data_IF_387719653600
#
_entry.id   IF_387719653600
#
_cell.length_a   1.000
_cell.length_b   1.000
_cell.length_c   1.000
_cell.angle_alpha   90.00
_cell.angle_beta   90.00
_cell.angle_gamma   90.00
#
_symmetry.space_group_name_H-M   'P 1'
#
loop_
_entity.id
_entity.type
_entity.pdbx_description
1 polymer ?
#
# COMPACT_ATOMS: atom_id res chain seq x y z
N UNK A 1 8.94 10.41 23.20
CA UNK A 1 7.38 10.44 23.64
C UNK A 1 6.97 10.92 21.26
N UNK A 2 6.05 10.87 20.68
CA UNK A 2 6.26 10.28 19.51
C UNK A 2 5.00 11.42 19.48
N UNK A 3 4.88 12.53 18.70
CA UNK A 3 3.51 13.51 18.48
C UNK A 3 3.08 12.69 17.00
N UNK A 4 1.66 12.05 17.67
CA UNK A 4 0.83 11.41 16.80
C UNK A 4 -0.22 12.77 16.32
N UNK A 5 -0.37 12.53 15.08
CA UNK A 5 -1.28 13.16 14.05
C UNK A 5 -1.97 12.10 13.04
N UNK A 6 -3.34 12.35 13.28
CA UNK A 6 -4.20 11.16 12.15
C UNK A 6 -4.81 11.82 11.15
N UNK A 7 -4.63 11.77 9.68
CA UNK A 7 -5.26 11.72 8.58
C UNK A 7 -6.17 10.99 8.19
N UNK A 8 -7.86 11.46 7.94
CA UNK A 8 -8.61 10.33 7.34
C UNK A 8 -8.82 10.66 5.87
N UNK A 9 -9.01 9.79 5.25
CA UNK A 9 -9.35 9.85 3.98
C UNK A 9 -10.78 8.59 3.05
N UNK A 10 -10.97 8.70 1.93
CA UNK A 10 -11.68 7.86 1.57
C UNK A 10 -11.21 7.74 -0.17
N UNK A 11 -11.55 6.79 -0.74
CA UNK A 11 -11.02 6.67 -2.39
C UNK A 11 -12.16 5.62 -2.78
N UNK A 12 -12.55 5.89 -4.18
CA UNK A 12 -13.13 4.90 -4.49
C UNK A 12 -12.00 3.65 -5.25
N UNK A 13 -12.84 2.21 -5.28
CA UNK A 13 -11.98 1.16 -5.61
C UNK A 13 -12.42 0.41 -6.59
N UNK A 14 -13.73 0.77 -7.08
CA UNK A 14 -14.64 0.28 -8.04
C UNK A 14 -14.26 -0.82 -9.30
N UNK A 15 -13.50 0.14 -9.55
CA UNK A 15 -12.56 -0.45 -10.91
C UNK A 15 -11.19 -1.37 -10.25
N UNK A 16 -10.75 -0.67 -9.57
CA UNK A 16 -9.74 -1.64 -8.94
C UNK A 16 -10.67 -3.56 -8.53
N UNK A 17 -11.56 -3.07 -7.85
CA UNK A 17 -12.02 -4.16 -7.38
C UNK A 17 -12.65 -5.36 -8.64
N UNK A 18 -12.99 -4.69 -9.32
CA UNK A 18 -13.63 -5.08 -10.83
C UNK A 18 -12.13 -5.92 -11.31
N UNK A 19 -11.11 -5.14 -11.42
CA UNK A 19 -10.12 -5.46 -12.22
C UNK A 19 -9.59 -6.82 -11.31
N UNK A 20 -9.27 -6.59 -9.78
CA UNK A 20 -9.23 -8.01 -8.99
C UNK A 20 -10.02 -8.94 -8.87
N UNK A 21 -11.21 -8.73 -9.01
CA UNK A 21 -12.13 -10.28 -9.19
C UNK A 21 -11.79 -11.01 -10.63
N UNK A 22 -11.46 -10.23 -11.89
CA UNK A 22 -10.97 -10.73 -12.95
C UNK A 22 -9.91 -11.11 -13.29
N UNK A 23 -8.42 -10.68 -12.44
CA UNK A 23 -7.48 -11.35 -12.14
C UNK A 23 -7.03 -13.02 -11.25
N UNK A 24 -8.36 -12.68 -10.61
CA UNK A 24 -8.32 -14.35 -9.83
C UNK A 24 -8.84 -14.90 -10.58
N UNK A 25 -10.36 -14.84 -11.42
CA UNK A 25 -10.69 -15.64 -12.51
C UNK A 25 -9.54 -15.93 -13.43
N UNK A 26 -8.64 -15.35 -14.01
CA UNK A 26 -7.35 -15.74 -14.55
C UNK A 26 -6.75 -16.71 -13.96
N UNK A 27 -6.17 -16.38 -12.97
CA UNK A 27 -5.29 -17.22 -12.10
C UNK A 27 -5.94 -18.70 -12.11
N UNK A 28 -7.07 -18.82 -11.44
CA UNK A 28 -7.62 -20.05 -11.19
C UNK A 28 -7.49 -20.70 -12.73
N UNK A 29 -8.23 -19.96 -13.94
CA UNK A 29 -7.68 -20.58 -15.10
C UNK A 29 -6.53 -20.88 -15.53
N UNK A 30 -5.53 -20.64 -15.38
CA UNK A 30 -4.24 -20.67 -14.96
C UNK A 30 -3.86 -22.01 -14.25
N UNK A 31 -4.58 -22.29 -13.39
CA UNK A 31 -4.05 -23.00 -11.93
C UNK A 31 -2.88 -22.78 -11.68
N UNK A 32 -2.83 -20.97 -11.27
CA UNK A 32 -1.47 -20.36 -10.44
C UNK A 32 -1.74 -20.84 -9.08
N UNK A 33 -2.81 -21.12 -8.46
CA UNK A 33 -2.93 -21.69 -7.25
C UNK A 33 -2.38 -20.28 -6.16
N UNK A 34 -3.37 -18.72 -6.55
CA UNK A 34 -2.76 -18.08 -5.71
C UNK A 34 -4.27 -16.94 -5.81
N UNK A 35 -4.67 -16.59 -4.97
CA UNK A 35 -5.54 -15.25 -4.42
C UNK A 35 -5.41 -14.13 -4.27
N UNK A 36 -5.97 -13.35 -5.26
CA UNK A 36 -5.20 -11.68 -4.90
C UNK A 36 -6.42 -11.03 -4.44
N UNK A 37 -5.79 -10.31 -3.44
CA UNK A 37 -6.15 -9.66 -2.19
C UNK A 37 -6.63 -7.95 -2.60
N UNK A 38 -7.71 -7.03 -1.97
CA UNK A 38 -7.43 -5.95 -2.01
C UNK A 38 -5.84 -5.06 -1.01
N UNK A 39 -5.27 -5.75 -0.22
CA UNK A 39 -4.39 -5.43 0.53
C UNK A 39 -3.10 -5.27 -0.26
N UNK A 40 -3.10 -6.68 -0.79
CA UNK A 40 -1.84 -6.55 -1.92
C UNK A 40 -1.52 -5.17 -2.79
N UNK A 41 -2.75 -4.35 -3.36
CA UNK A 41 -3.31 -3.31 -4.13
C UNK A 41 -2.58 -1.87 -3.30
N UNK A 42 -2.78 -1.92 -2.00
CA UNK A 42 -2.78 -1.16 -1.35
C UNK A 42 -0.89 -1.22 -0.76
N UNK A 43 -0.60 -2.60 -0.89
CA UNK A 43 0.99 -2.37 -0.36
C UNK A 43 1.66 -1.84 -1.56
N UNK A 44 0.88 -2.10 -2.76
CA UNK A 44 2.09 -1.24 -3.89
C UNK A 44 1.57 -0.18 -3.88
N UNK A 45 0.76 0.63 -3.74
CA UNK A 45 -0.03 1.80 -3.53
C UNK A 45 1.24 2.75 -2.60
N UNK A 46 1.01 1.85 -1.46
CA UNK A 46 2.01 2.88 -0.27
C UNK A 46 3.45 2.36 -0.51
N UNK A 47 3.59 1.60 -1.10
CA UNK A 47 5.60 1.23 -1.95
C UNK A 47 5.61 2.72 -2.72
N UNK A 48 4.73 2.73 -3.67
CA UNK A 48 4.60 3.84 -4.54
C UNK A 48 4.84 4.89 -4.32
N UNK A 49 4.10 4.82 -2.90
CA UNK A 49 4.27 6.80 -1.95
C UNK A 49 5.36 6.87 -1.63
N UNK A 50 5.58 5.48 -0.63
CA UNK A 50 7.11 5.82 -0.37
C UNK A 50 8.45 6.22 -0.89
N UNK A 51 8.43 5.53 -2.30
CA UNK A 51 9.10 6.39 -3.37
C UNK A 51 9.59 7.77 -3.99
N UNK A 52 8.13 8.03 -3.90
CA UNK A 52 7.60 9.34 -4.27
C UNK A 52 8.43 10.58 -3.21
N UNK A 53 7.60 10.36 -1.80
CA UNK A 53 7.94 10.82 -0.69
C UNK A 53 8.94 10.13 0.03
N UNK A 54 10.42 9.88 -0.11
CA UNK A 54 11.22 9.42 0.69
C UNK A 54 11.32 9.55 2.42
N UNK A 55 10.56 11.04 2.20
CA UNK A 55 10.82 11.58 4.00
C UNK A 55 9.72 10.77 4.74
N UNK A 56 8.46 9.98 4.26
CA UNK A 56 8.23 8.91 5.25
C UNK A 56 8.71 7.56 5.09
N UNK A 57 9.72 7.29 4.47
CA UNK A 57 10.24 6.07 4.47
C UNK A 57 11.54 6.36 5.39
N UNK A 58 12.10 7.10 6.28
CA UNK A 58 12.89 7.01 6.87
C UNK A 58 12.71 6.54 8.73
N UNK A 59 14.04 6.60 9.17
CA UNK A 59 13.90 6.83 10.84
C UNK A 59 14.35 7.72 11.38
N UNK A 60 13.95 8.26 12.53
CA UNK A 60 14.12 9.58 13.47
C UNK A 60 15.27 9.30 14.71
N UNK A 61 16.50 9.35 14.16
CA UNK A 61 17.90 9.55 15.36
C UNK A 61 16.82 9.86 16.64
N UNK A 62 17.60 9.23 17.65
CA UNK A 62 17.71 8.92 18.79
C UNK A 62 17.55 10.73 19.37
N UNK A 63 18.34 11.41 19.25
CA UNK A 63 18.52 12.74 19.68
C UNK A 63 17.08 13.80 18.97
N UNK A 64 16.61 13.10 17.88
CA UNK A 64 15.12 13.96 17.02
C UNK A 64 15.93 15.05 15.86
N UNK A 65 17.18 14.82 16.00
CA UNK A 65 17.79 16.25 14.88
C UNK A 65 17.87 15.67 13.31
N UNK A 66 17.76 14.44 13.18
CA UNK A 66 18.31 13.76 11.54
C UNK A 66 16.97 12.97 11.38
N UNK A 67 16.94 12.67 10.34
CA UNK A 67 16.08 11.72 9.82
C UNK A 67 17.03 11.13 8.70
N UNK A 68 16.91 9.57 8.81
CA UNK A 68 17.96 8.32 8.24
C UNK A 68 17.35 7.18 7.71
#
# INVERSE_FOLDING_TARGET
MIPHVTHFDRTDITELENFRKEQNKEAEKRKLDVKITPVVFIMKAVASALEAFPRFNSSISEDAQRLT
#
